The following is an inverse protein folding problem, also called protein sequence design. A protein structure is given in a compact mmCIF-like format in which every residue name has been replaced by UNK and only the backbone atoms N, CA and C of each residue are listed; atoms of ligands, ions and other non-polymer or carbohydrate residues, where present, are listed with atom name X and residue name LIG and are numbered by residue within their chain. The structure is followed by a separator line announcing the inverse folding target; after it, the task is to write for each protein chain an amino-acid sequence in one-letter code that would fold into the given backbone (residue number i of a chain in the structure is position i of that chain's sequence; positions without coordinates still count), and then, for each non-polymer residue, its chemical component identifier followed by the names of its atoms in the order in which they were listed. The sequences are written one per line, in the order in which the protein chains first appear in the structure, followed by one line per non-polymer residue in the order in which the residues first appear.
data_IF_221100169804
#
_entry.id   IF_221100169804
#
_cell.length_a   1.000
_cell.length_b   1.000
_cell.length_c   1.000
_cell.angle_alpha   90.00
_cell.angle_beta   90.00
_cell.angle_gamma   90.00
#
_symmetry.space_group_name_H-M   'P 1'
#
loop_
_entity.id
_entity.type
_entity.pdbx_description
1 polymer ?
#
# COMPACT_ATOMS: atom_id res chain seq x y z
N UNK A 1 -14.18 13.36 8.81
CA UNK A 1 -13.74 13.69 7.19
C UNK A 1 -12.14 12.62 7.53
N UNK A 2 -11.66 12.18 6.70
CA UNK A 2 -10.52 11.53 6.64
C UNK A 2 -8.97 11.93 6.65
N UNK A 3 -8.08 11.76 7.06
CA UNK A 3 -6.80 12.28 7.46
C UNK A 3 -6.13 11.64 6.53
N UNK A 4 -5.77 12.44 5.23
CA UNK A 4 -4.34 11.97 4.48
C UNK A 4 -3.05 12.58 5.18
N UNK A 5 -2.12 12.00 5.12
CA UNK A 5 -0.71 12.31 5.51
C UNK A 5 0.34 11.66 4.86
N UNK A 6 1.90 12.40 4.39
CA UNK A 6 2.94 11.76 4.06
C UNK A 6 3.96 11.74 5.08
N UNK A 7 4.21 10.39 5.46
CA UNK A 7 5.94 10.57 6.18
C UNK A 7 6.69 9.60 5.97
N UNK A 8 8.15 10.35 6.71
CA UNK A 8 8.81 9.31 6.44
C UNK A 8 9.07 8.40 7.28
N UNK A 9 9.52 7.31 7.04
CA UNK A 9 9.21 6.25 7.97
C UNK A 9 9.80 4.74 7.81
N UNK A 10 9.89 3.55 8.78
CA UNK A 10 9.85 2.39 8.52
C UNK A 10 8.03 1.62 8.64
N UNK A 11 7.44 1.24 7.60
CA UNK A 11 6.43 0.69 7.89
C UNK A 11 6.32 -0.47 8.63
N UNK A 12 7.17 -1.24 8.73
CA UNK A 12 7.16 -2.32 10.09
C UNK A 12 6.48 -1.85 11.56
N UNK A 13 6.54 -0.88 11.49
CA UNK A 13 6.81 0.34 13.26
C UNK A 13 5.48 0.58 13.12
N UNK A 14 4.57 0.97 12.41
CA UNK A 14 3.51 1.60 12.69
C UNK A 14 2.23 0.69 13.19
N UNK A 15 2.25 1.31 13.98
CA UNK A 15 0.79 0.52 15.43
C UNK A 15 -0.70 1.12 14.75
N UNK A 16 -0.36 0.64 13.69
CA UNK A 16 -2.29 0.99 12.77
C UNK A 16 -2.76 0.08 12.67
N UNK A 17 -3.97 0.19 12.18
CA UNK A 17 -4.95 -1.59 12.37
C UNK A 17 -4.40 -2.18 10.89
N UNK A 18 -4.32 -1.47 10.06
CA UNK A 18 -3.80 -1.94 8.84
C UNK A 18 -2.32 -1.57 7.93
N UNK A 19 -1.73 -1.65 7.66
CA UNK A 19 -0.41 -2.34 6.88
C UNK A 19 -0.18 -2.28 5.40
N UNK A 20 0.04 -1.81 4.16
CA UNK A 20 0.41 -2.79 3.06
C UNK A 20 1.85 -2.52 2.76
N UNK A 21 1.36 -3.92 2.29
CA UNK A 21 2.64 -4.77 1.93
C UNK A 21 2.56 -4.29 0.22
N UNK A 22 3.74 -4.11 -0.29
CA UNK A 22 3.97 -4.24 -1.78
C UNK A 22 4.73 -5.58 -2.16
N UNK A 23 3.62 -6.48 -2.39
CA UNK A 23 3.79 -7.78 -2.70
C UNK A 23 4.00 -8.16 -4.01
N UNK A 24 4.60 -9.49 -4.62
CA UNK A 24 4.64 -10.20 -6.14
C UNK A 24 3.08 -11.19 -6.12
N UNK A 25 3.25 -11.59 -7.09
CA UNK A 25 2.13 -12.28 -7.66
C UNK A 25 2.06 -13.72 -6.48
N UNK A 26 3.50 -13.68 -6.20
CA UNK A 26 3.29 -15.52 -5.30
C UNK A 26 2.75 -15.38 -3.96
N UNK A 27 3.14 -13.74 -3.43
CA UNK A 27 2.66 -13.74 -2.06
C UNK A 27 4.06 -14.21 -1.34
N UNK A 28 4.89 -14.93 -1.66
CA UNK A 28 6.00 -15.75 -1.16
C UNK A 28 7.02 -14.93 -0.10
N UNK A 29 7.12 -13.82 -0.17
CA UNK A 29 8.26 -12.80 -0.11
C UNK A 29 8.83 -12.48 -0.90
N UNK A 30 9.97 -11.23 -0.53
CA UNK A 30 10.92 -10.59 -2.08
C UNK A 30 11.68 -10.17 -1.75
N UNK A 31 12.06 -9.09 -2.16
CA UNK A 31 13.32 -7.74 -1.68
C UNK A 31 12.31 -6.56 -1.07
N UNK A 32 12.95 -5.73 -0.49
CA UNK A 32 12.20 -4.32 -0.26
C UNK A 32 11.76 -4.08 1.00
N UNK A 33 10.40 -3.84 0.65
CA UNK A 33 9.58 -3.49 1.55
C UNK A 33 9.20 -5.06 2.40
N UNK A 34 8.85 -5.67 1.03
CA UNK A 34 7.83 -7.19 1.29
C UNK A 34 9.37 -7.59 2.19
N UNK A 35 10.19 -7.81 2.05
CA UNK A 35 11.35 -8.48 2.82
C UNK A 35 10.89 -8.17 4.29
N UNK A 36 11.16 -7.47 4.39
CA UNK A 36 11.03 -6.20 5.51
C UNK A 36 10.07 -6.58 6.49
N UNK A 37 9.22 -6.90 5.69
CA UNK A 37 7.77 -6.76 6.21
C UNK A 37 7.54 -8.67 7.02
N UNK A 38 7.96 -9.57 6.05
CA UNK A 38 8.26 -10.70 6.16
C UNK A 38 9.02 -10.95 7.32
N UNK A 39 10.38 -10.47 7.55
CA UNK A 39 11.09 -10.33 8.48
C UNK A 39 10.24 -9.95 9.84
N UNK A 40 9.72 -8.80 9.94
CA UNK A 40 9.34 -8.07 11.02
C UNK A 40 7.73 -9.58 11.87
N UNK A 41 7.25 -9.60 10.44
CA UNK A 41 6.01 -10.32 10.63
C UNK A 41 6.63 -12.09 11.85
N UNK A 42 7.66 -12.08 11.12
CA UNK A 42 7.52 -13.87 11.69
C UNK A 42 7.53 -14.47 10.21
N UNK A 43 7.69 -16.08 10.89
CA UNK A 43 7.86 -16.99 9.96
C UNK A 43 6.20 -17.51 9.38
N UNK A 44 5.27 -17.25 10.91
CA UNK A 44 3.43 -17.36 10.18
C UNK A 44 3.01 -16.68 9.23
N UNK A 45 3.40 -15.78 8.42
CA UNK A 45 3.16 -14.89 7.44
C UNK A 45 3.14 -15.88 6.35
N UNK A 46 4.82 -16.24 5.88
CA UNK A 46 4.77 -16.89 5.24
C UNK A 46 4.18 -18.22 4.98
N UNK A 47 3.76 -18.93 5.91
CA UNK A 47 2.61 -20.09 5.60
C UNK A 47 1.36 -19.87 5.71
N UNK A 48 0.69 -18.55 6.11
CA UNK A 48 -0.56 -18.24 6.14
C UNK A 48 -0.53 -17.45 3.98
N UNK A 49 0.62 -17.45 3.78
CA UNK A 49 0.27 -16.65 2.57
C UNK A 49 0.42 -17.65 1.41
N UNK A 50 1.34 -18.91 1.77
CA UNK A 50 0.80 -19.96 0.75
C UNK A 50 -0.31 -20.51 0.79
N UNK A 51 -1.05 -20.45 1.73
CA UNK A 51 -2.58 -20.89 2.11
C UNK A 51 -3.75 -20.17 0.96
N UNK A 52 -3.28 -18.89 0.75
CA UNK A 52 -3.95 -18.26 -0.36
C UNK A 52 -3.38 -18.23 -1.60
N UNK A 53 -2.77 -19.14 -2.04
CA UNK A 53 -2.55 -19.20 -3.51
C UNK A 53 -1.98 -18.13 -3.92
N UNK A 54 -1.60 -17.47 -4.22
CA UNK A 54 -1.34 -15.97 -4.63
C UNK A 54 -2.12 -14.89 -4.84
N UNK A 55 -1.80 -13.96 -5.69
CA UNK A 55 -2.88 -12.87 -5.80
C UNK A 55 -2.49 -12.10 -7.14
N UNK A 56 -3.76 -11.65 -8.21
CA UNK A 56 -3.21 -11.12 -9.11
C UNK A 56 -2.54 -9.85 -8.97
N UNK A 57 -2.30 -9.12 -10.35
CA UNK A 57 -1.87 -7.78 -10.31
C UNK A 57 -2.96 -6.96 -9.91
N UNK A 58 -2.65 -6.43 -9.63
CA UNK A 58 -3.68 -4.88 -9.01
C UNK A 58 -5.17 -5.48 -8.53
N UNK A 59 -4.68 -6.41 -7.54
CA UNK A 59 -5.51 -6.19 -6.41
C UNK A 59 -4.52 -7.00 -5.31
N UNK A 60 -5.32 -7.23 -4.32
CA UNK A 60 -4.65 -7.63 -2.82
C UNK A 60 -5.73 -8.40 -1.90
N UNK A 61 -4.42 -8.98 -1.07
CA UNK A 61 -5.64 -9.44 -0.13
C UNK A 61 -5.33 -9.50 1.27
N UNK A 62 -5.57 -9.79 2.44
CA UNK A 62 -5.60 -9.57 4.04
C UNK A 62 -4.81 -10.65 4.27
N UNK A 63 -3.92 -10.58 4.97
CA UNK A 63 -3.07 -11.29 6.45
C UNK A 63 -3.25 -10.74 7.74
N UNK A 64 -3.22 -11.41 8.81
CA UNK A 64 -3.05 -11.08 10.09
C UNK A 64 -1.84 -10.30 10.38
N UNK A 65 -1.66 -9.38 10.98
CA UNK A 65 -0.23 -9.11 11.05
C UNK A 65 0.70 -9.39 12.03
N UNK A 66 0.40 -10.66 12.77
CA UNK A 66 1.31 -11.54 13.38
C UNK A 66 2.29 -10.67 14.52
N UNK A 67 3.88 -10.71 14.53
CA UNK A 67 4.26 -10.46 15.35
C UNK A 67 4.64 -8.49 15.02
N UNK A 68 3.58 -8.12 13.99
CA UNK A 68 3.85 -7.03 13.62
C UNK A 68 3.21 -5.96 14.32
N UNK A 69 3.34 -4.72 15.07
CA UNK A 69 2.53 -4.13 15.61
C UNK A 69 1.22 -3.85 14.76
N UNK A 70 1.04 -3.38 13.71
CA UNK A 70 -0.20 -3.50 12.61
C UNK A 70 -0.77 -4.69 13.06
N UNK A 71 -2.46 -4.79 13.12
CA UNK A 71 -3.16 -5.94 13.44
C UNK A 71 -3.16 -6.49 12.07
N UNK A 72 -3.44 -6.21 10.85
CA UNK A 72 -3.45 -7.00 9.93
C UNK A 72 -2.51 -5.94 8.21
N UNK A 73 -2.16 -7.46 7.59
CA UNK A 73 -1.56 -6.73 6.63
C UNK A 73 -2.17 -7.30 5.25
N UNK A 74 -2.33 -5.95 4.16
CA UNK A 74 -3.16 -5.96 2.98
C UNK A 74 -1.46 -5.89 2.09
N UNK A 75 -1.66 -7.48 1.62
CA UNK A 75 -0.68 -7.92 0.76
C UNK A 75 -1.41 -7.18 -0.87
N UNK A 76 -0.06 -6.08 -1.62
CA UNK A 76 -1.00 -5.42 -2.89
C UNK A 76 0.22 -6.03 -3.82
N UNK A 77 -0.45 -6.40 -5.09
CA UNK A 77 0.48 -6.38 -5.96
C UNK A 77 0.06 -5.24 -6.98
N UNK A 78 1.04 -4.82 -7.09
CA UNK A 78 1.29 -3.75 -7.91
C UNK A 78 2.54 -4.11 -9.41
N UNK A 79 2.05 -3.36 -10.32
CA UNK A 79 2.52 -3.61 -11.58
C UNK A 79 3.63 -3.23 -11.81
N UNK A 80 4.56 -4.15 -12.65
CA UNK A 80 5.86 -4.05 -13.17
C UNK A 80 5.73 -2.85 -14.47
N UNK A 81 6.72 -1.44 -14.02
CA UNK A 81 6.77 -0.20 -15.04
C UNK A 81 7.18 -1.12 -16.68
N UNK A 82 6.17 -0.91 -17.72
CA UNK A 82 6.70 -1.13 -18.67
C UNK A 82 6.38 -0.05 -20.05
N UNK A 83 6.63 1.08 -19.74
CA UNK A 83 6.23 2.29 -20.64
C UNK A 83 4.97 3.02 -20.78
N UNK A 84 4.17 2.11 -19.63
CA UNK A 84 2.47 2.95 -19.68
C UNK A 84 1.53 2.73 -20.72
N UNK A 85 1.99 1.57 -21.35
CA UNK A 85 1.00 0.94 -22.24
C UNK A 85 0.57 -0.35 -22.24
N UNK A 86 0.47 -0.73 -20.95
CA UNK A 86 0.07 -2.22 -20.21
C UNK A 86 -0.86 -2.20 -19.34
N UNK A 87 -1.71 -1.25 -19.44
CA UNK A 87 -2.96 -0.84 -18.10
C UNK A 87 -2.18 -0.80 -16.62
N UNK A 88 -1.02 -0.18 -16.49
CA UNK A 88 -0.56 0.01 -15.12
C UNK A 88 -1.26 0.83 -14.89
N UNK A 89 -1.50 1.74 -15.58
CA UNK A 89 -1.68 3.25 -13.81
C UNK A 89 -3.48 2.48 -13.70
N UNK A 90 -4.30 1.33 -14.49
CA UNK A 90 -5.17 0.95 -14.14
C UNK A 90 -4.91 -0.25 -13.05
N UNK A 91 -3.74 -0.81 -12.88
CA UNK A 91 -3.78 -1.56 -12.39
C UNK A 91 -3.05 -1.11 -10.86
N UNK A 92 -2.26 -0.42 -11.00
CA UNK A 92 -1.94 0.46 -9.76
C UNK A 92 -3.08 1.19 -8.96
N UNK A 93 -3.81 1.61 -9.79
CA UNK A 93 -5.43 2.21 -8.88
C UNK A 93 -6.47 1.43 -8.51
N UNK A 94 -6.54 0.11 -8.76
CA UNK A 94 -7.08 -1.67 -8.43
C UNK A 94 -6.19 -1.86 -7.11
N UNK A 95 -4.52 -1.58 -6.77
CA UNK A 95 -4.22 -1.76 -5.59
C UNK A 95 -4.74 -1.13 -4.41
N UNK A 96 -4.85 0.39 -4.60
CA UNK A 96 -5.26 0.91 -4.01
C UNK A 96 -6.75 0.94 -3.30
N UNK A 97 -7.67 0.72 -4.61
CA UNK A 97 -9.25 0.75 -4.22
C UNK A 97 -9.35 -0.52 -3.30
N UNK A 98 -8.80 -2.18 -4.18
CA UNK A 98 -8.70 -2.97 -3.65
C UNK A 98 -8.20 -2.96 -1.99
N UNK A 99 -7.01 -2.29 -1.51
CA UNK A 99 -6.99 -2.31 0.14
C UNK A 99 -8.33 -1.50 0.79
N UNK A 100 -8.89 -0.53 0.36
CA UNK A 100 -9.97 0.45 0.60
C UNK A 100 -10.86 -0.67 1.09
N UNK A 101 -11.24 -1.49 -0.05
CA UNK A 101 -12.21 -2.23 0.07
C UNK A 101 -11.95 -3.46 1.60
N UNK A 102 -11.19 -3.82 1.48
CA UNK A 102 -10.64 -4.71 2.54
C UNK A 102 -10.95 -3.64 3.93
N UNK A 103 -10.30 -2.13 3.78
CA UNK A 103 -10.14 -1.94 4.82
C UNK A 103 -11.54 -1.96 5.66
N UNK A 104 -12.64 -1.62 4.67
CA UNK A 104 -13.88 -1.50 4.76
C UNK A 104 -14.90 -2.85 5.66
N UNK A 105 -14.14 -3.75 4.82
CA UNK A 105 -14.46 -5.60 5.42
C UNK A 105 -14.08 -5.98 6.94
N UNK A 106 -12.88 -5.02 7.20
CA UNK A 106 -12.08 -5.25 8.46
C UNK A 106 -12.30 -4.57 9.54
N UNK A 107 -13.23 -3.13 8.85
CA UNK A 107 -13.67 -2.24 10.12
C UNK A 107 -12.35 -1.52 10.37
N UNK A 108 -10.79 -1.26 9.25
CA UNK A 108 -10.01 -0.64 9.33
C UNK A 108 -10.16 0.98 9.46
N UNK A 109 -9.62 1.40 10.70
CA UNK A 109 -9.32 2.88 10.95
C UNK A 109 -8.24 4.12 10.26
N UNK A 110 -7.81 3.10 11.06
CA UNK A 110 -5.74 3.67 10.78
C UNK A 110 -5.20 2.50 9.30
N UNK A 111 -4.50 3.16 8.22
CA UNK A 111 -3.90 2.37 7.54
C UNK A 111 -2.68 2.99 7.16
N UNK A 112 -1.78 2.14 6.77
CA UNK A 112 -0.40 2.72 5.88
C UNK A 112 -0.04 2.27 5.07
N UNK A 113 0.03 3.03 3.41
CA UNK A 113 0.60 2.34 2.60
C UNK A 113 1.94 3.18 2.27
N UNK A 114 2.98 1.66 1.35
CA UNK A 114 4.19 2.10 0.55
C UNK A 114 4.25 2.89 -0.12
N UNK A 115 5.07 3.54 -1.39
CA UNK A 115 4.78 3.80 -2.41
C UNK A 115 4.82 2.97 -3.55
N UNK A 116 3.80 1.40 -3.29
CA UNK A 116 3.65 0.16 -4.50
C UNK A 116 3.91 0.67 -5.88
N UNK A 117 4.77 0.14 -6.51
CA UNK A 117 5.41 -0.15 -7.64
C UNK A 117 7.06 1.01 -7.70
N UNK A 118 7.08 1.24 -7.34
CA UNK A 118 7.93 3.11 -7.35
C UNK A 118 9.50 2.45 -6.76
N UNK A 119 9.82 1.06 -6.51
CA UNK A 119 10.96 0.45 -6.57
C UNK A 119 11.14 -0.58 -7.69
N UNK A 120 11.40 -1.45 -7.15
CA UNK A 120 12.05 -2.32 -8.59
C UNK A 120 11.71 -2.08 -9.57
N UNK A 121 9.91 -2.09 -9.48
CA UNK A 121 9.18 -2.10 -10.55
C UNK A 121 8.89 -0.78 -11.34
N UNK A 122 10.04 0.04 -10.71
CA UNK A 122 9.53 1.53 -11.52
C UNK A 122 8.87 2.18 -12.12
N UNK A 123 8.07 1.98 -11.23
CA UNK A 123 6.77 2.93 -12.21
C UNK A 123 6.79 4.22 -11.60
N UNK A 124 7.24 5.52 -12.30
CA UNK A 124 7.83 6.91 -12.19
C UNK A 124 6.61 7.46 -10.84
N UNK A 125 7.48 7.92 -10.12
CA UNK A 125 7.35 7.89 -8.91
C UNK A 125 6.23 9.42 -9.07
N UNK A 126 6.11 10.39 -9.34
CA UNK A 126 5.26 11.00 -9.59
C UNK A 126 3.64 11.06 -9.99
N UNK A 127 3.86 10.12 -11.29
CA UNK A 127 2.97 9.36 -11.71
C UNK A 127 2.01 8.38 -10.77
N UNK A 128 3.09 7.47 -10.23
CA UNK A 128 2.15 6.67 -9.35
C UNK A 128 1.44 7.63 -7.76
N UNK A 129 2.16 8.43 -7.62
CA UNK A 129 1.93 9.28 -6.62
C UNK A 129 0.66 9.86 -6.57
N UNK A 130 -0.09 10.19 -8.27
CA UNK A 130 -1.24 10.96 -8.71
C UNK A 130 -1.58 10.07 -8.48
N UNK A 131 -1.76 8.81 -8.91
CA UNK A 131 -2.52 7.67 -8.97
C UNK A 131 -2.97 7.61 -7.67
N UNK A 132 -2.89 7.19 -7.04
CA UNK A 132 -2.59 6.83 -5.41
C UNK A 132 -3.52 7.96 -4.68
N UNK A 133 -3.25 9.06 -5.04
CA UNK A 133 -4.18 10.14 -4.54
C UNK A 133 -5.04 9.99 -5.08
N UNK A 134 -5.50 9.79 -6.16
CA UNK A 134 -6.51 10.20 -6.63
C UNK A 134 -7.81 9.22 -6.60
N UNK A 135 -6.74 7.63 -6.12
CA UNK A 135 -7.72 7.00 -6.25
C UNK A 135 -8.07 6.71 -4.76
N UNK A 136 -7.48 6.61 -4.15
CA UNK A 136 -7.69 7.45 -2.44
C UNK A 136 -8.79 7.71 -2.48
N UNK A 137 -8.83 9.42 -2.69
CA UNK A 137 -9.58 10.17 -2.74
C UNK A 137 -11.50 9.86 -3.01
N UNK A 138 -11.21 8.99 -4.08
CA UNK A 138 -12.20 8.44 -4.45
C UNK A 138 -12.99 7.70 -3.82
N UNK A 139 -12.23 6.44 -3.21
CA UNK A 139 -12.68 5.45 -2.26
C UNK A 139 -12.40 5.40 -0.80
N UNK A 140 -12.06 6.40 0.14
CA UNK A 140 -11.86 6.39 1.00
C UNK A 140 -12.92 6.89 2.16
N UNK A 141 -13.84 7.99 1.49
CA UNK A 141 -15.07 8.13 2.29
C UNK A 141 -16.04 6.63 2.78
N UNK A 142 -16.24 5.96 1.42
CA UNK A 142 -17.02 4.74 1.82
C UNK A 142 -16.13 3.38 2.58
N UNK A 143 -15.21 3.23 2.61
CA UNK A 143 -13.89 2.60 3.38
C UNK A 143 -13.82 2.56 5.15
N UNK A 144 -14.25 3.90 5.14
CA UNK A 144 -14.50 4.42 6.69
C UNK A 144 -13.27 4.93 7.73
N UNK A 145 -11.90 4.37 6.78
CA UNK A 145 -10.69 4.78 7.16
C UNK A 145 -10.67 6.29 7.78
N UNK A 146 -10.18 6.45 8.67
CA UNK A 146 -9.93 7.74 9.54
C UNK A 146 -8.67 8.63 9.08
N UNK A 147 -7.96 7.73 9.15
CA UNK A 147 -5.98 8.66 9.19
C UNK A 147 -5.51 7.32 8.16
N UNK A 148 -5.17 7.68 6.96
CA UNK A 148 -4.40 7.16 5.78
C UNK A 148 -2.95 7.81 5.42
N UNK A 149 -1.68 7.11 5.93
CA UNK A 149 -0.98 7.70 5.91
C UNK A 149 0.22 6.96 4.90
N UNK A 150 1.28 7.88 4.06
CA UNK A 150 1.99 7.48 3.07
C UNK A 150 2.92 7.01 3.67
N UNK A 151 3.83 6.15 3.63
CA UNK A 151 4.95 6.05 4.06
C UNK A 151 6.14 5.77 3.42
N UNK A 152 7.19 6.81 2.88
CA UNK A 152 7.55 7.40 2.28
C UNK A 152 9.08 6.75 2.07
N UNK A 153 9.63 5.87 1.81
CA UNK A 153 10.94 5.70 1.73
C UNK A 153 12.74 6.61 1.65
N UNK A 154 12.24 7.29 0.96
CA UNK A 154 13.36 8.57 0.30
C UNK A 154 12.48 9.76 0.29
N UNK A 155 13.14 10.71 0.05
CA UNK A 155 13.00 11.99 0.68
C UNK A 155 12.59 13.02 -0.99
N UNK A 156 12.96 12.18 -1.51
CA UNK A 156 12.25 12.52 -3.32
C UNK A 156 10.73 12.08 -3.10
N UNK A 157 10.25 11.07 -3.02
CA UNK A 157 8.90 10.29 -2.96
C UNK A 157 8.14 11.18 -1.95
N UNK A 158 8.55 11.35 -0.42
CA UNK A 158 8.29 12.53 0.35
C UNK A 158 7.46 13.82 -0.12
N UNK A 159 8.38 14.04 -0.46
CA UNK A 159 8.19 15.91 -1.46
C UNK A 159 7.18 15.35 -2.29
N UNK A 160 7.46 14.48 -3.03
CA UNK A 160 6.02 14.34 -4.42
C UNK A 160 4.76 14.32 -3.63
N UNK A 161 4.49 13.63 -2.86
CA UNK A 161 3.16 13.02 -1.70
C UNK A 161 2.58 14.32 -0.72
N UNK A 162 3.57 15.23 -0.23
CA UNK A 162 3.33 16.32 0.63
C UNK A 162 3.37 17.67 -0.86
N UNK A 163 3.89 17.47 -1.70
CA UNK A 163 3.41 18.81 -3.23
C UNK A 163 2.10 18.41 -3.42
N UNK A 164 1.98 16.87 -3.46
CA UNK A 164 0.36 16.81 -4.43
C UNK A 164 -0.76 16.70 -3.05
N UNK A 165 -0.86 16.60 -1.74
CA UNK A 165 -1.41 16.92 -0.66
C UNK A 165 -1.42 18.25 -0.64
N UNK A 166 -0.16 18.80 -0.95
CA UNK A 166 -1.07 20.68 -0.60
C UNK A 166 -1.95 20.93 -1.64
N UNK A 167 -1.42 20.62 -2.93
CA UNK A 167 -2.49 21.24 -3.95
C UNK A 167 -3.89 20.61 -3.95
N UNK A 168 -4.25 19.61 -3.04
CA UNK A 168 -5.69 18.67 -2.93
C UNK A 168 -6.32 19.58 -1.66
N UNK A 169 -5.35 20.30 -0.78
CA UNK A 169 -6.53 21.21 0.10
C UNK A 169 -6.82 22.57 -0.37
N UNK A 170 -6.58 22.94 -1.37
CA UNK A 170 -6.78 24.21 -2.15
C UNK A 170 -7.93 24.34 -2.95
N UNK A 171 -8.69 23.29 -2.92
CA UNK A 171 -9.67 23.13 -3.75
C UNK A 171 -11.35 22.95 -3.20
#
# INVERSE_FOLDING_TARGET
MAQLIAVSGDITEFAVDAIVNAANESLLGGGGVDGAIHRAAGPSLLQTCRMLGGCPTGSAKATPGFLLPAKWIFHAVGPVWRGGASSEDELLAGCYRRCLELAREHSIRTIAFPAISTGVYRFPPERAARIALSTVRLSIEESGVEELSFVCFNDETLRIYQHLLRLGTNH
#
